data_IF_465613605067
#
_entry.id   IF_465613605067
#
_cell.length_a   1.000
_cell.length_b   1.000
_cell.length_c   1.000
_cell.angle_alpha   90.00
_cell.angle_beta   90.00
_cell.angle_gamma   90.00
#
_symmetry.space_group_name_H-M   'P 1'
#
loop_
_entity.id
_entity.type
_entity.pdbx_description
1 polymer ?
#
# COMPACT_ATOMS: atom_id res chain seq x y z
N UNK A 1 38.75 8.72 -6.87
CA UNK A 1 37.95 7.34 -7.24
C UNK A 1 36.69 6.50 -6.67
N UNK A 2 36.12 7.12 -5.46
CA UNK A 2 35.28 6.63 -4.74
C UNK A 2 33.87 7.23 -4.75
N UNK A 3 33.67 8.35 -5.11
CA UNK A 3 32.59 9.17 -5.11
C UNK A 3 31.96 8.85 -6.30
N UNK A 4 31.64 8.79 -7.41
CA UNK A 4 31.16 8.28 -8.20
C UNK A 4 30.28 7.29 -8.78
N UNK A 5 30.69 6.09 -8.12
CA UNK A 5 29.62 5.27 -7.56
C UNK A 5 28.94 5.31 -6.08
N UNK A 6 29.27 5.84 -5.47
CA UNK A 6 28.65 6.31 -4.16
C UNK A 6 27.33 7.45 -4.70
N UNK A 7 27.77 8.05 -5.55
CA UNK A 7 26.64 9.17 -5.86
C UNK A 7 25.32 8.11 -6.35
N UNK A 8 25.78 8.08 -7.65
CA UNK A 8 25.45 6.69 -8.66
C UNK A 8 24.26 5.76 -7.69
N UNK A 9 25.13 5.03 -6.45
CA UNK A 9 24.11 4.46 -5.62
C UNK A 9 23.15 4.76 -5.16
N UNK A 10 23.20 5.96 -4.26
CA UNK A 10 22.52 6.85 -3.83
C UNK A 10 21.47 7.60 -4.87
N UNK A 11 21.42 8.02 -5.86
CA UNK A 11 20.29 8.10 -6.88
C UNK A 11 20.11 7.22 -7.56
N UNK A 12 20.31 5.79 -7.91
CA UNK A 12 19.44 4.34 -7.58
C UNK A 12 18.40 4.69 -5.82
N UNK A 13 19.15 4.61 -5.47
CA UNK A 13 18.47 4.19 -4.04
C UNK A 13 17.22 5.54 -3.96
N UNK A 14 17.15 6.62 -3.91
CA UNK A 14 16.35 7.87 -3.62
C UNK A 14 15.70 7.52 -4.84
N UNK A 15 15.81 6.63 -6.00
CA UNK A 15 14.69 6.63 -7.39
C UNK A 15 13.33 5.52 -6.85
N UNK A 16 14.02 4.43 -6.43
CA UNK A 16 13.51 3.13 -6.27
C UNK A 16 12.75 3.62 -4.89
N UNK A 17 13.50 3.93 -3.81
CA UNK A 17 12.19 4.65 -3.04
C UNK A 17 11.51 5.46 -3.22
N UNK A 18 11.09 6.89 -3.85
CA UNK A 18 9.95 7.56 -4.75
C UNK A 18 8.88 6.80 -5.11
N UNK A 19 9.35 5.51 -6.04
CA UNK A 19 8.99 4.64 -6.83
C UNK A 19 8.14 3.73 -5.68
N UNK A 20 8.61 3.27 -5.06
CA UNK A 20 7.97 2.26 -3.81
C UNK A 20 6.91 3.16 -3.19
N UNK A 21 7.63 4.08 -2.87
CA UNK A 21 6.83 5.37 -2.17
C UNK A 21 4.84 5.52 -2.91
N UNK A 22 5.19 5.51 -4.21
CA UNK A 22 4.37 5.66 -4.88
C UNK A 22 3.08 4.80 -5.42
N UNK A 23 3.95 3.63 -5.10
CA UNK A 23 3.02 2.32 -5.12
C UNK A 23 2.39 2.26 -4.01
N UNK A 24 2.75 2.48 -3.51
CA UNK A 24 2.60 2.27 -1.65
C UNK A 24 1.21 3.04 -1.32
N UNK A 25 1.78 4.54 -1.92
CA UNK A 25 0.67 5.51 -1.78
C UNK A 25 -0.71 5.67 -2.64
N UNK A 26 -0.45 4.85 -3.97
CA UNK A 26 -1.18 4.53 -4.40
C UNK A 26 -2.64 3.68 -3.98
N UNK A 27 -2.42 2.28 -3.17
CA UNK A 27 -2.44 1.08 -3.07
C UNK A 27 -3.57 1.94 -1.47
N UNK A 28 -2.24 2.30 -0.92
CA UNK A 28 -3.21 2.64 0.40
C UNK A 28 -4.71 4.14 0.00
N UNK A 29 -3.97 4.79 -0.82
CA UNK A 29 -5.79 5.85 -1.32
C UNK A 29 -6.47 4.95 -1.69
N UNK A 30 -6.46 3.56 -2.71
CA UNK A 30 -7.31 2.75 -3.42
C UNK A 30 -7.95 2.24 -2.19
N UNK A 31 -7.14 1.54 -1.22
CA UNK A 31 -8.04 1.27 -0.09
C UNK A 31 -8.89 1.65 0.53
N UNK A 32 -8.31 3.14 0.87
CA UNK A 32 -8.92 3.83 1.47
C UNK A 32 -10.59 4.53 1.18
N UNK A 33 -10.33 4.73 -0.73
CA UNK A 33 -11.25 5.30 -1.08
C UNK A 33 -12.35 3.97 -1.24
N UNK A 34 -12.21 3.26 -1.48
CA UNK A 34 -13.30 2.03 -1.67
C UNK A 34 -13.60 1.39 -0.28
N UNK A 35 -12.97 1.64 0.68
CA UNK A 35 -13.44 1.33 2.04
C UNK A 35 -12.66 -0.22 2.00
N UNK A 36 -11.73 -0.96 1.14
CA UNK A 36 -11.47 -2.34 1.33
C UNK A 36 -11.63 -3.13 2.54
N UNK A 37 -10.87 -2.69 3.12
CA UNK A 37 -10.50 -3.37 4.94
C UNK A 37 -11.88 -3.47 5.77
N UNK A 38 -12.65 -2.16 5.79
CA UNK A 38 -13.77 -2.44 6.38
C UNK A 38 -15.12 -3.69 5.68
N UNK A 39 -15.20 -3.44 4.22
CA UNK A 39 -15.44 -4.55 3.53
C UNK A 39 -15.35 -6.15 3.89
N UNK A 40 -14.14 -6.21 4.23
CA UNK A 40 -13.44 -7.16 4.43
C UNK A 40 -13.64 -7.76 5.45
N UNK A 41 -13.52 -6.60 6.71
CA UNK A 41 -14.45 -7.50 8.14
C UNK A 41 -15.33 -7.70 8.33
N UNK A 42 -16.64 -6.74 7.44
CA UNK A 42 -17.56 -6.79 7.69
C UNK A 42 -18.33 -8.23 7.17
N UNK A 43 -17.76 -8.32 5.60
CA UNK A 43 -18.31 -9.92 5.10
C UNK A 43 -17.63 -10.86 5.84
N UNK A 44 -16.19 -10.68 6.67
CA UNK A 44 -15.98 -11.45 7.47
C UNK A 44 -17.35 -11.76 8.51
N UNK A 45 -17.22 -10.83 9.56
CA UNK A 45 -18.38 -11.06 10.72
C UNK A 45 -19.70 -11.59 10.16
N UNK A 46 -20.09 -11.18 8.99
CA UNK A 46 -21.21 -11.68 8.76
C UNK A 46 -21.40 -13.16 8.27
N UNK A 47 -20.54 -13.76 7.93
CA UNK A 47 -19.97 -15.55 7.41
C UNK A 47 -20.17 -15.95 9.04
N UNK A 48 -19.26 -15.04 9.88
CA UNK A 48 -18.87 -15.91 11.58
C UNK A 48 -20.33 -15.64 12.21
N UNK A 49 -20.43 -14.48 12.33
CA UNK A 49 -22.23 -14.24 13.32
C UNK A 49 -23.35 -14.62 12.90
N UNK A 50 -23.98 -13.92 11.73
CA UNK A 50 -25.04 -14.65 10.55
C UNK A 50 -24.94 -15.73 10.03
N UNK A 51 -24.00 -16.26 9.34
CA UNK A 51 -23.76 -17.35 8.39
C UNK A 51 -23.77 -16.60 6.64
N UNK A 52 -23.88 -17.63 5.61
CA UNK A 52 -23.71 -16.97 4.38
C UNK A 52 -25.05 -16.76 3.89
N UNK A 53 -25.16 -16.06 2.96
CA UNK A 53 -26.40 -15.13 2.08
C UNK A 53 -26.52 -16.52 1.01
N UNK A 54 -27.38 -17.29 1.49
CA UNK A 54 -27.64 -18.72 0.81
C UNK A 54 -26.80 -19.43 0.63
N UNK A 55 -26.44 -20.17 -0.47
CA UNK A 55 -25.56 -21.02 -0.87
C UNK A 55 -23.77 -20.34 -0.87
N UNK A 56 -23.42 -19.03 -0.82
CA UNK A 56 -22.48 -18.31 -0.95
C UNK A 56 -21.87 -17.56 -0.03
N UNK A 57 -20.55 -17.49 1.04
CA UNK A 57 -20.08 -16.70 1.35
C UNK A 57 -19.95 -15.09 0.98
N UNK A 58 -19.74 -14.44 1.91
CA UNK A 58 -19.63 -12.97 1.87
C UNK A 58 -18.07 -12.69 0.98
N UNK A 59 -17.11 -13.43 2.09
CA UNK A 59 -15.48 -13.83 1.69
C UNK A 59 -15.54 -14.20 0.87
N UNK A 60 -15.12 -13.77 -0.22
CA UNK A 60 -14.41 -14.60 -1.33
C UNK A 60 -13.21 -15.51 -1.41
N UNK A 61 -13.66 -16.50 -1.88
CA UNK A 61 -13.02 -18.00 -1.76
C UNK A 61 -11.33 -17.98 -2.95
N UNK A 62 -11.44 -16.72 -3.43
CA UNK A 62 -9.86 -17.17 -4.51
C UNK A 62 -9.40 -15.92 -4.75
N UNK A 63 -8.26 -15.72 -5.12
CA UNK A 63 -7.44 -14.78 -5.18
C UNK A 63 -8.28 -13.55 -6.17
N UNK A 64 -8.50 -14.12 -7.53
CA UNK A 64 -9.19 -13.62 -8.32
C UNK A 64 -10.78 -12.97 -7.86
N UNK A 65 -11.28 -13.78 -7.30
CA UNK A 65 -12.51 -12.90 -7.14
C UNK A 65 -12.71 -11.98 -5.52
N UNK A 66 -11.59 -11.50 -5.12
CA UNK A 66 -11.01 -10.55 -3.97
C UNK A 66 -10.83 -9.56 -5.04
N UNK A 67 -10.09 -9.25 -6.16
CA UNK A 67 -10.22 -8.62 -7.11
C UNK A 67 -11.30 -7.68 -7.86
N UNK A 68 -11.81 -8.61 -8.36
CA UNK A 68 -13.06 -8.23 -9.20
C UNK A 68 -14.12 -8.28 -8.65
N UNK A 69 -14.48 -8.93 -7.16
CA UNK A 69 -15.62 -8.56 -6.09
C UNK A 69 -15.71 -7.94 -5.49
N UNK A 70 -14.84 -7.92 -4.53
CA UNK A 70 -15.00 -7.09 -3.61
C UNK A 70 -14.74 -5.29 -3.25
N UNK A 71 -14.61 -5.01 -4.43
CA UNK A 71 -14.79 -3.35 -4.53
C UNK A 71 -15.92 -3.27 -5.48
N UNK A 72 -17.00 -3.69 -6.03
CA UNK A 72 -17.66 -3.57 -6.88
C UNK A 72 -18.95 -4.57 -5.96
N UNK A 73 -19.25 -5.27 -4.79
CA UNK A 73 -19.77 -6.16 -4.71
C UNK A 73 -21.12 -5.62 -3.81
N UNK A 74 -21.95 -6.42 -3.42
CA UNK A 74 -23.35 -5.68 -2.56
C UNK A 74 -21.92 -4.94 -0.61
N UNK A 75 -22.24 -4.11 -0.60
CA UNK A 75 -21.53 -3.58 0.39
C UNK A 75 -21.98 -4.66 2.28
N UNK A 76 -20.86 -5.20 2.54
CA UNK A 76 -21.19 -6.06 3.83
C UNK A 76 -21.41 -4.95 5.06
N UNK A 77 -21.12 -4.34 4.92
CA UNK A 77 -20.95 -2.73 5.98
C UNK A 77 -22.36 -2.08 6.99
N UNK A 78 -22.47 -2.70 7.62
CA UNK A 78 -24.14 -1.64 8.47
C UNK A 78 -23.88 0.00 7.97
N UNK A 79 -25.11 0.28 7.69
CA UNK A 79 -25.74 1.33 7.56
C UNK A 79 -25.05 2.43 8.83
N UNK A 80 -24.23 3.19 8.67
CA UNK A 80 -23.68 4.49 9.75
C UNK A 80 -24.87 5.02 10.57
N UNK A 81 -25.13 5.31 11.93
CA UNK A 81 -26.08 5.38 12.62
C UNK A 81 -25.50 6.61 13.60
N UNK A 82 -25.66 8.18 13.78
CA UNK A 82 -25.13 8.70 15.01
C UNK A 82 -25.81 8.94 16.11
N UNK A 83 -26.61 8.24 16.00
CA UNK A 83 -27.43 7.81 17.39
C UNK A 83 -26.17 6.46 18.46
N UNK A 84 -26.11 6.80 19.54
CA UNK A 84 -25.64 5.72 21.07
C UNK A 84 -26.08 4.72 20.42
N UNK A 85 -25.03 3.46 21.09
CA UNK A 85 -25.72 2.17 21.08
C UNK A 85 -26.95 2.64 21.85
N UNK A 86 -28.05 1.95 21.49
CA UNK A 86 -29.66 1.26 22.11
C UNK A 86 -29.55 0.72 22.95
N UNK A 87 -30.78 1.31 24.34
CA UNK A 87 -30.32 0.19 25.37
C UNK A 87 -31.13 -1.37 24.99
N UNK A 88 -32.22 -1.62 24.24
CA UNK A 88 -32.43 -2.59 23.58
C UNK A 88 -32.28 -3.00 22.35
N UNK A 89 -31.39 -3.86 21.77
CA UNK A 89 -31.20 -4.43 20.37
C UNK A 89 -32.43 -3.89 19.55
N UNK A 90 -32.35 -3.95 18.38
CA UNK A 90 -33.69 -3.31 17.42
C UNK A 90 -32.98 -4.02 15.98
N UNK A 91 -32.14 -4.60 15.92
CA UNK A 91 -31.04 -5.23 14.55
C UNK A 91 -31.73 -7.04 14.75
N UNK A 92 -32.31 -7.44 13.73
CA UNK A 92 -32.88 -8.60 13.25
C UNK A 92 -31.51 -9.50 13.16
N UNK A 93 -30.25 -9.42 12.43
CA UNK A 93 -28.49 -9.97 12.62
C UNK A 93 -28.20 -9.83 13.64
N UNK A 94 -27.58 -10.56 14.06
CA UNK A 94 -26.32 -10.66 15.37
C UNK A 94 -25.21 -10.16 14.79
N UNK A 95 -24.63 -9.71 13.56
CA UNK A 95 -23.99 -8.33 13.02
C UNK A 95 -24.30 -7.32 13.30
N UNK A 96 -25.77 -7.01 13.11
CA UNK A 96 -26.29 -5.72 13.53
C UNK A 96 -26.75 -5.33 14.80
N UNK A 97 -26.66 -6.47 15.84
CA UNK A 97 -26.44 -6.49 17.24
C UNK A 97 -25.37 -5.92 17.28
N UNK A 98 -24.40 -6.84 17.25
CA UNK A 98 -23.33 -6.04 16.93
C UNK A 98 -22.27 -4.99 17.14
N UNK A 99 -22.79 -4.39 15.78
CA UNK A 99 -22.51 -3.10 15.34
C UNK A 99 -23.02 -1.86 16.27
N UNK A 100 -24.31 -1.93 16.89
CA UNK A 100 -25.06 -1.79 17.25
C UNK A 100 -24.15 -1.42 19.16
N UNK A 101 -23.19 -2.29 19.11
CA UNK A 101 -22.33 -2.12 20.52
C UNK A 101 -21.62 -1.27 19.97
N UNK A 102 -21.01 -1.24 18.69
CA UNK A 102 -19.66 -1.05 18.46
C UNK A 102 -19.93 0.45 17.52
N UNK A 103 -21.09 1.10 17.65
CA UNK A 103 -20.79 2.57 17.33
C UNK A 103 -20.27 3.73 17.88
N UNK A 104 -19.61 3.32 18.98
CA UNK A 104 -18.94 4.66 19.98
C UNK A 104 -17.60 4.61 19.33
N UNK A 105 -16.82 3.10 18.27
CA UNK A 105 -15.73 3.44 17.86
C UNK A 105 -15.95 3.92 16.26
N UNK A 106 -17.13 4.27 15.80
CA UNK A 106 -17.36 4.79 14.42
C UNK A 106 -17.36 5.82 14.25
N UNK A 107 -16.14 6.65 13.24
CA UNK A 107 -15.94 8.07 13.85
C UNK A 107 -16.48 8.44 12.19
N UNK A 108 -17.45 7.95 11.38
CA UNK A 108 -18.07 8.53 10.32
C UNK A 108 -19.03 9.52 10.74
N UNK A 109 -19.28 10.41 9.35
CA UNK A 109 -20.20 11.01 9.97
C UNK A 109 -21.37 10.83 8.91
N UNK A 110 -21.87 9.95 7.70
CA UNK A 110 -22.56 9.38 7.19
C UNK A 110 -22.19 7.96 5.73
N UNK A 111 -23.40 7.58 5.66
CA UNK A 111 -22.86 6.25 4.46
C UNK A 111 -22.88 5.09 5.49
N UNK A 112 -21.75 4.59 4.91
CA UNK A 112 -21.68 3.38 6.05
C UNK A 112 -20.07 3.29 6.34
N UNK A 113 -20.39 2.71 7.50
CA UNK A 113 -19.36 2.73 9.14
C UNK A 113 -17.90 2.74 8.13
N UNK A 114 -16.96 2.75 9.41
CA UNK A 114 -15.80 3.20 9.09
C UNK A 114 -15.30 2.04 9.99
N UNK A 115 -15.68 1.20 10.66
CA UNK A 115 -15.06 0.24 11.22
C UNK A 115 -14.24 -0.57 10.13
N UNK A 116 -12.54 -0.84 10.59
CA UNK A 116 -11.99 -1.36 9.54
C UNK A 116 -11.15 -2.69 10.50
N UNK A 117 -11.27 -2.05 11.83
CA UNK A 117 -10.46 -3.43 12.37
C UNK A 117 -11.42 -3.38 13.85
N UNK A 118 -11.57 -4.41 14.79
CA UNK A 118 -12.52 -4.48 15.75
C UNK A 118 -10.97 -4.49 17.27
N UNK A 119 -10.89 -4.17 18.31
CA UNK A 119 -9.98 -4.49 19.31
C UNK A 119 -10.75 -5.96 20.12
N UNK A 120 -9.61 -6.95 20.23
CA UNK A 120 -10.46 -8.21 20.78
C UNK A 120 -11.07 -7.90 22.50
N UNK A 121 -10.75 -6.82 23.10
CA UNK A 121 -11.18 -6.36 24.32
C UNK A 121 -12.79 -6.18 23.98
N UNK A 122 -12.88 -4.75 22.59
CA UNK A 122 -13.98 -4.02 22.97
C UNK A 122 -15.08 -5.30 22.03
N UNK A 123 -14.44 -6.24 21.21
CA UNK A 123 -15.61 -7.15 20.83
C UNK A 123 -16.14 -8.05 22.00
N UNK A 124 -15.22 -8.42 23.05
CA UNK A 124 -15.38 -9.25 24.11
C UNK A 124 -16.79 -8.66 24.93
N UNK A 125 -16.30 -7.26 25.10
CA UNK A 125 -16.86 -6.72 25.76
C UNK A 125 -18.73 -6.43 25.05
N UNK A 126 -18.55 -6.44 23.80
CA UNK A 126 -19.56 -6.23 22.91
C UNK A 126 -20.82 -7.54 23.33
N UNK A 127 -20.04 -8.51 23.10
CA UNK A 127 -20.56 -9.68 23.17
C UNK A 127 -21.13 -10.34 24.28
N UNK A 128 -20.23 -9.98 25.14
CA UNK A 128 -21.35 -9.33 27.07
C UNK A 128 -22.44 -8.65 27.37
N UNK A 129 -22.27 -7.63 26.77
CA UNK A 129 -23.21 -6.54 26.53
C UNK A 129 -24.86 -7.68 25.91
N UNK A 130 -24.17 -8.37 24.55
CA UNK A 130 -25.52 -9.01 23.85
C UNK A 130 -25.75 -10.03 24.96
N UNK A 131 -25.40 -10.52 25.21
CA UNK A 131 -25.36 -11.93 26.12
C UNK A 131 -26.35 -11.29 27.30
N UNK A 132 -25.96 -9.81 28.13
CA UNK A 132 -26.81 -9.61 29.37
C UNK A 132 -28.12 -9.60 29.24
N UNK A 133 -28.80 -8.94 27.57
CA UNK A 133 -29.57 -8.37 26.81
C UNK A 133 -30.61 -9.27 26.46
N UNK A 134 -29.97 -11.11 26.40
CA UNK A 134 -30.79 -11.83 26.05
C UNK A 134 -30.93 -13.10 27.32
N UNK A 135 -30.44 -12.63 28.40
CA UNK A 135 -30.67 -12.72 29.60
C UNK A 135 -29.87 -14.27 29.75
N UNK A 136 -28.82 -14.01 29.68
CA UNK A 136 -27.17 -14.77 30.12
C UNK A 136 -26.71 -15.59 28.78
N UNK A 137 -25.59 -16.30 29.58
CA UNK A 137 -24.67 -16.81 28.88
C UNK A 137 -25.49 -17.80 27.54
N UNK A 138 -26.40 -19.05 28.55
CA UNK A 138 -26.78 -19.98 28.25
C UNK A 138 -28.02 -19.71 27.40
N UNK A 139 -28.81 -18.87 27.47
CA UNK A 139 -30.25 -18.45 26.35
C UNK A 139 -29.52 -17.84 25.53
N UNK A 140 -28.38 -16.98 25.09
CA UNK A 140 -27.87 -16.55 24.45
C UNK A 140 -27.47 -17.71 23.32
N UNK A 141 -26.65 -18.63 23.84
CA UNK A 141 -26.08 -19.57 22.94
C UNK A 141 -27.38 -20.56 22.05
N UNK A 142 -28.53 -20.95 23.20
CA UNK A 142 -29.59 -21.36 22.73
C UNK A 142 -29.71 -20.65 21.44
N UNK A 143 -30.31 -19.10 21.18
CA UNK A 143 -30.62 -18.35 20.69
C UNK A 143 -29.84 -18.77 19.43
N UNK A 144 -28.23 -18.33 19.51
CA UNK A 144 -27.46 -18.34 18.31
C UNK A 144 -27.66 -20.02 17.95
N UNK A 145 -27.65 -21.34 18.65
CA UNK A 145 -28.23 -22.27 17.65
C UNK A 145 -29.30 -22.14 16.84
N UNK A 146 -30.59 -21.38 17.40
CA UNK A 146 -32.08 -21.94 17.09
C UNK A 146 -31.82 -21.11 15.80
N UNK A 147 -30.94 -19.92 16.09
CA UNK A 147 -30.72 -19.10 14.47
C UNK A 147 -30.06 -19.64 13.44
N UNK A 148 -29.44 -20.75 13.70
CA UNK A 148 -28.23 -21.44 12.97
C UNK A 148 -26.50 -20.55 12.85
N UNK A 149 -26.57 -19.75 13.70
CA UNK A 149 -25.15 -18.77 13.47
C UNK A 149 -24.06 -19.42 13.53
N UNK A 150 -23.36 -19.52 12.92
CA UNK A 150 -21.61 -20.10 12.84
C UNK A 150 -21.04 -19.68 14.22
N UNK A 151 -21.45 -19.14 14.92
CA UNK A 151 -20.64 -18.31 16.28
C UNK A 151 -21.24 -19.04 17.23
N UNK A 152 -21.91 -20.15 17.35
CA UNK A 152 -22.55 -20.75 18.58
C UNK A 152 -21.10 -21.97 18.46
N UNK A 153 -20.91 -22.80 18.23
CA UNK A 153 -19.78 -23.39 17.88
C UNK A 153 -18.86 -23.10 19.10
N UNK A 154 -17.67 -22.00 18.61
CA UNK A 154 -17.07 -21.51 18.95
C UNK A 154 -17.32 -20.96 20.95
N UNK A 155 -18.44 -20.30 20.38
CA UNK A 155 -18.45 -19.70 21.34
C UNK A 155 -18.99 -20.74 23.12
N UNK A 156 -19.59 -21.85 22.52
CA UNK A 156 -20.55 -22.84 22.97
C UNK A 156 -18.83 -23.76 23.67
N UNK A 157 -17.70 -23.40 23.16
CA UNK A 157 -16.41 -24.27 23.26
C UNK A 157 -15.68 -23.58 24.57
N UNK A 158 -15.73 -22.24 24.24
CA UNK A 158 -15.32 -21.09 24.98
C UNK A 158 -16.35 -21.22 26.44
N UNK A 159 -17.51 -21.20 26.82
CA UNK A 159 -18.22 -21.48 27.67
C UNK A 159 -18.34 -22.86 28.71
N UNK A 160 -18.29 -23.92 27.44
CA UNK A 160 -17.78 -25.12 28.44
C UNK A 160 -16.64 -25.41 29.13
N UNK A 161 -15.53 -24.52 28.83
CA UNK A 161 -14.00 -24.49 29.02
C UNK A 161 -13.95 -23.57 30.42
N UNK A 162 -14.66 -21.79 30.10
CA UNK A 162 -15.06 -21.85 31.14
C UNK A 162 -15.66 -21.93 32.33
N UNK A 163 -16.78 -23.22 32.94
CA UNK A 163 -16.89 -23.94 33.46
C UNK A 163 -17.61 -22.85 34.41
N UNK A 164 -18.58 -22.06 33.86
CA UNK A 164 -19.94 -21.33 34.21
C UNK A 164 -19.30 -20.06 34.81
N UNK A 165 -17.82 -19.57 35.01
CA UNK A 165 -17.21 -18.25 35.08
C UNK A 165 -17.18 -17.49 34.07
N UNK A 166 -17.71 -15.99 34.20
CA UNK A 166 -18.26 -15.31 33.23
C UNK A 166 -17.38 -14.17 32.99
N UNK A 167 -15.76 -13.97 33.74
CA UNK A 167 -14.90 -13.25 33.02
C UNK A 167 -14.18 -14.19 32.20
N UNK A 168 -14.00 -15.95 32.51
CA UNK A 168 -13.63 -16.56 32.10
C UNK A 168 -13.86 -16.65 30.36
N UNK A 169 -15.46 -16.91 30.15
CA UNK A 169 -15.83 -16.49 28.93
C UNK A 169 -15.68 -15.10 28.76
N UNK A 170 -15.84 -14.03 29.18
CA UNK A 170 -14.70 -12.68 28.56
C UNK A 170 -13.97 -12.89 27.95
N UNK A 171 -12.87 -13.66 28.67
CA UNK A 171 -11.42 -13.23 28.65
C UNK A 171 -11.33 -15.09 26.74
N UNK A 172 -12.21 -15.39 27.17
CA UNK A 172 -11.89 -16.86 26.13
C UNK A 172 -12.55 -15.83 24.88
N UNK A 173 -13.67 -15.27 25.19
CA UNK A 173 -14.23 -14.79 23.98
C UNK A 173 -13.19 -14.11 23.10
N UNK A 174 -12.22 -13.14 24.01
CA UNK A 174 -11.61 -12.18 23.40
C UNK A 174 -10.37 -12.93 22.72
N UNK A 175 -9.68 -14.14 23.50
CA UNK A 175 -8.61 -14.71 22.76
C UNK A 175 -9.54 -15.51 21.34
N UNK A 176 -10.44 -15.71 21.78
CA UNK A 176 -11.06 -16.33 20.62
C UNK A 176 -11.11 -15.80 19.05
N UNK A 177 -11.29 -14.32 19.49
CA UNK A 177 -11.55 -13.36 18.57
C UNK A 177 -10.21 -13.09 17.94
N UNK A 178 -9.17 -12.85 18.74
CA UNK A 178 -7.98 -12.05 18.58
C UNK A 178 -7.57 -13.22 17.31
N UNK A 179 -7.42 -14.91 17.61
CA UNK A 179 -7.14 -15.47 17.33
C UNK A 179 -7.55 -15.65 15.54
N UNK A 180 -9.40 -15.21 15.46
CA UNK A 180 -9.99 -14.98 13.92
C UNK A 180 -9.23 -13.58 13.12
N UNK A 181 -8.96 -12.40 14.18
CA UNK A 181 -8.71 -11.58 13.53
C UNK A 181 -6.55 -11.47 12.80
N UNK A 182 -6.37 -12.16 13.90
CA UNK A 182 -5.10 -12.84 13.35
C UNK A 182 -4.75 -13.45 11.85
N UNK A 183 -6.09 -14.59 11.76
CA UNK A 183 -5.95 -15.20 10.30
C UNK A 183 -6.83 -14.46 9.04
N UNK A 184 -7.77 -13.56 9.56
CA UNK A 184 -8.11 -12.54 8.84
C UNK A 184 -7.24 -11.68 8.08
N UNK A 185 -6.28 -10.82 9.61
CA UNK A 185 -5.08 -10.17 9.14
C UNK A 185 -4.33 -11.02 7.83
N UNK A 186 -3.84 -12.23 8.04
CA UNK A 186 -2.57 -12.72 7.43
C UNK A 186 -3.50 -13.21 6.19
N UNK A 187 -4.94 -13.64 6.07
CA UNK A 187 -5.39 -13.39 4.26
C UNK A 187 -5.22 -12.11 3.88
N UNK A 188 -5.94 -11.03 4.38
CA UNK A 188 -5.79 -9.62 3.69
C UNK A 188 -4.28 -9.40 3.48
N UNK A 189 -3.19 -9.77 4.33
CA UNK A 189 -2.13 -9.22 3.52
C UNK A 189 -1.05 -10.34 2.16
N UNK A 190 -2.23 -11.56 2.45
CA UNK A 190 -1.55 -12.45 0.93
C UNK A 190 -2.34 -11.50 -0.11
N UNK A 191 -3.34 -10.79 0.25
CA UNK A 191 -4.07 -10.71 -1.16
C UNK A 191 -3.33 -9.39 -1.60
N UNK A 192 -3.02 -7.99 -0.48
CA UNK A 192 -2.51 -7.14 -0.77
C UNK A 192 -1.18 -7.15 -1.46
N UNK A 193 -0.28 -8.11 -1.22
CA UNK A 193 0.81 -8.80 -2.06
C UNK A 193 0.56 -8.64 -3.36
N UNK A 194 -0.37 -9.01 -3.73
CA UNK A 194 -0.32 -9.93 -5.12
C UNK A 194 -1.02 -8.21 -5.97
N UNK A 195 -1.81 -7.13 -5.07
CA UNK A 195 -2.18 -5.84 -5.59
C UNK A 195 -0.69 -4.63 -5.65
N UNK A 196 -0.52 -4.88 -4.76
CA UNK A 196 0.83 -4.40 -4.41
C UNK A 196 1.75 -4.66 -5.76
N UNK A 197 2.03 -6.19 -6.21
CA UNK A 197 2.87 -6.52 -7.07
C UNK A 197 2.03 -6.17 -8.39
N UNK A 198 0.97 -6.29 -8.73
CA UNK A 198 -0.08 -5.79 -9.81
C UNK A 198 0.22 -4.08 -10.25
N UNK A 199 -0.05 -3.20 -9.12
CA UNK A 199 0.47 -1.71 -9.38
C UNK A 199 2.17 -1.65 -9.58
N UNK A 200 3.06 -2.03 -8.59
CA UNK A 200 4.64 -2.18 -8.98
C UNK A 200 4.38 -2.93 -10.75
N UNK A 201 4.04 -3.47 -10.83
CA UNK A 201 4.26 -3.68 -12.34
C UNK A 201 3.94 -2.87 -13.24
N UNK A 202 2.30 -2.44 -12.96
CA UNK A 202 1.83 -1.02 -13.67
C UNK A 202 2.63 -0.15 -14.06
N UNK A 203 3.38 0.35 -12.58
CA UNK A 203 3.90 1.70 -12.39
C UNK A 203 5.16 1.26 -13.43
N UNK A 204 5.80 0.36 -13.45
CA UNK A 204 7.42 -0.09 -13.83
C UNK A 204 7.24 0.35 -15.52
N UNK A 205 5.96 -0.01 -15.87
CA UNK A 205 5.65 -0.32 -17.40
C UNK A 205 5.28 1.21 -17.67
N UNK A 206 4.35 1.62 -17.10
CA UNK A 206 3.52 2.94 -17.04
C UNK A 206 4.84 4.09 -17.51
N UNK A 207 5.50 3.74 -16.51
CA UNK A 207 6.88 4.98 -16.43
C UNK A 207 7.91 4.20 -17.48
N UNK A 208 7.63 3.32 -18.00
CA UNK A 208 8.65 2.60 -18.81
C UNK A 208 10.57 2.24 -18.10
N UNK A 209 10.51 2.19 -16.57
CA UNK A 209 11.56 2.13 -15.70
C UNK A 209 12.36 1.12 -16.19
N UNK A 210 13.17 1.37 -17.03
CA UNK A 210 14.51 0.50 -17.07
C UNK A 210 15.89 1.43 -16.29
N UNK A 211 15.73 0.05 -15.52
CA UNK A 211 16.95 0.31 -14.05
C UNK A 211 18.29 -0.06 -15.13
N UNK A 212 18.70 -0.53 -15.48
CA UNK A 212 19.88 -0.94 -16.57
C UNK A 212 20.16 -0.22 -17.41
N UNK A 213 19.24 0.59 -18.52
CA UNK A 213 19.51 1.65 -19.13
C UNK A 213 19.82 3.20 -18.23
N UNK A 214 19.23 3.24 -17.15
CA UNK A 214 19.17 4.27 -16.35
C UNK A 214 20.78 3.90 -15.27
N UNK A 215 20.98 3.00 -14.82
CA UNK A 215 22.20 2.72 -14.41
C UNK A 215 23.89 2.67 -15.60
N UNK A 216 23.52 2.58 -16.83
CA UNK A 216 24.59 2.91 -17.98
C UNK A 216 24.02 4.16 -18.38
N UNK A 217 23.65 4.97 -18.51
CA UNK A 217 23.29 6.59 -18.74
C UNK A 217 24.22 6.95 -17.62
N UNK A 218 23.81 6.96 -16.53
CA UNK A 218 24.80 8.05 -15.56
C UNK A 218 25.92 7.13 -15.21
N UNK A 219 25.95 6.10 -15.46
CA UNK A 219 27.80 5.67 -15.43
C UNK A 219 28.55 6.48 -16.67
N UNK A 220 27.70 6.44 -18.17
CA UNK A 220 28.41 7.25 -18.88
C UNK A 220 28.13 8.91 -18.61
N UNK A 221 27.17 9.49 -18.27
CA UNK A 221 27.37 10.77 -17.94
C UNK A 221 28.33 11.21 -16.94
N UNK A 222 28.84 10.45 -15.47
CA UNK A 222 29.59 10.78 -14.79
C UNK A 222 30.68 10.68 -15.41
N UNK A 223 31.03 9.69 -16.33
CA UNK A 223 32.43 9.19 -17.08
C UNK A 223 32.85 10.69 -17.70
N UNK A 224 31.53 11.28 -18.86
CA UNK A 224 31.22 12.45 -18.99
C UNK A 224 32.13 13.54 -18.30
N UNK A 225 31.55 13.67 -17.11
CA UNK A 225 31.69 14.47 -16.00
C UNK A 225 33.23 14.38 -15.84
N UNK A 226 33.82 13.50 -14.92
CA UNK A 226 35.38 13.20 -14.96
C UNK A 226 35.93 13.89 -15.92
N UNK A 227 35.87 13.63 -17.45
CA UNK A 227 36.57 13.67 -18.83
C UNK A 227 36.69 15.12 -18.44
N UNK A 228 35.66 16.28 -18.55
CA UNK A 228 35.12 17.88 -18.14
C UNK A 228 35.86 18.11 -17.29
N UNK A 229 36.15 17.67 -16.33
CA UNK A 229 36.98 18.08 -15.13
C UNK A 229 38.42 18.25 -15.41
N UNK A 230 39.20 16.82 -15.56
CA UNK A 230 40.33 17.04 -16.26
C UNK A 230 40.48 17.64 -17.45
N UNK A 231 39.43 17.95 -18.58
CA UNK A 231 39.49 19.13 -19.68
C UNK A 231 39.41 20.52 -19.44
N UNK A 232 38.71 20.58 -18.44
CA UNK A 232 38.87 22.09 -17.35
C UNK A 232 40.24 22.20 -16.94
N UNK A 233 41.26 21.80 -16.82
CA UNK A 233 42.31 21.56 -16.25
C UNK A 233 42.91 22.26 -17.39
N UNK A 234 42.69 21.78 -18.62
CA UNK A 234 44.20 21.32 -19.88
C UNK A 234 44.07 22.24 -20.63
N UNK A 235 43.25 23.81 -20.93
CA UNK A 235 43.33 24.38 -21.55
C UNK A 235 42.98 23.95 -23.32
N UNK A 236 43.00 25.45 -23.93
CA UNK A 236 41.70 25.73 -25.46
C UNK A 236 41.78 24.50 -26.33
N UNK A 237 42.36 23.33 -26.37
CA UNK A 237 42.74 22.34 -27.26
C UNK A 237 41.71 21.06 -26.87
N UNK A 238 41.22 21.23 -25.86
CA UNK A 238 40.28 20.40 -24.89
C UNK A 238 39.06 20.81 -25.01
N UNK A 239 38.46 21.65 -25.05
CA UNK A 239 37.27 22.56 -25.50
C UNK A 239 36.50 21.78 -27.04
N UNK A 240 37.60 21.53 -28.09
CA UNK A 240 37.17 21.40 -29.58
C UNK A 240 36.12 20.11 -29.07
N UNK A 241 37.21 19.15 -28.31
CA UNK A 241 36.14 17.32 -28.01
C UNK A 241 35.55 17.43 -27.48
N UNK A 242 34.59 18.58 -26.86
CA UNK A 242 33.32 19.06 -26.34
C UNK A 242 32.15 19.48 -27.10
N UNK A 243 32.84 20.60 -27.93
CA UNK A 243 31.92 20.93 -29.12
C UNK A 243 31.60 20.34 -29.83
N UNK A 244 32.11 19.03 -30.55
CA UNK A 244 32.05 17.89 -31.00
C UNK A 244 30.36 16.74 -30.54
N UNK A 245 30.55 16.80 -29.14
CA UNK A 245 29.56 16.08 -27.98
C UNK A 245 28.15 16.82 -27.74
N UNK A 246 28.49 18.21 -28.28
CA UNK A 246 27.32 18.84 -28.25
C UNK A 246 26.84 19.47 -29.36
N UNK A 247 26.54 19.27 -30.21
CA UNK A 247 25.88 19.85 -31.57
C UNK A 247 24.78 21.15 -31.22
N UNK A 248 24.14 21.21 -30.34
CA UNK A 248 23.03 22.20 -29.90
C UNK A 248 23.44 23.10 -29.82
N UNK A 249 24.72 23.13 -28.96
CA UNK A 249 25.12 24.74 -28.67
C UNK A 249 26.41 25.00 -28.89
N UNK A 250 26.92 25.17 -29.62
CA UNK A 250 28.25 25.75 -30.34
C UNK A 250 28.98 26.60 -29.98
N UNK A 251 27.93 27.61 -29.07
CA UNK A 251 28.71 28.98 -28.74
C UNK A 251 28.93 28.73 -27.06
N UNK A 252 28.72 27.65 -26.41
CA UNK A 252 28.64 27.89 -24.94
C UNK A 252 28.82 26.24 -24.47
N UNK A 253 29.87 25.94 -24.73
CA UNK A 253 30.00 24.11 -23.99
C UNK A 253 29.53 24.29 -22.76
N UNK A 254 29.88 25.34 -21.95
CA UNK A 254 29.63 25.20 -20.31
C UNK A 254 28.24 25.37 -20.08
N UNK A 255 27.37 25.50 -20.52
CA UNK A 255 25.51 25.78 -20.69
C UNK A 255 25.23 24.21 -21.13
N UNK A 256 25.80 23.76 -22.59
CA UNK A 256 25.66 22.63 -22.55
C UNK A 256 25.83 21.43 -21.46
N UNK A 257 27.25 21.23 -20.68
CA UNK A 257 27.49 20.34 -19.59
C UNK A 257 26.41 20.78 -18.49
N UNK A 258 25.97 22.55 -18.20
CA UNK A 258 25.09 22.59 -17.10
C UNK A 258 23.88 22.06 -17.19
N UNK A 259 23.50 22.10 -18.33
CA UNK A 259 22.30 21.46 -18.55
C UNK A 259 22.22 19.71 -18.88
N UNK A 260 23.11 18.99 -19.03
CA UNK A 260 23.34 17.65 -18.83
C UNK A 260 23.63 17.44 -17.22
N UNK A 261 24.13 18.35 -16.54
CA UNK A 261 24.43 17.83 -15.12
C UNK A 261 23.18 18.24 -14.62
N UNK A 262 22.52 19.14 -14.95
CA UNK A 262 21.24 19.84 -13.51
C UNK A 262 20.26 19.57 -14.41
N UNK A 263 19.88 18.37 -15.18
CA UNK A 263 19.18 17.14 -15.49
C UNK A 263 19.23 16.64 -14.26
N UNK A 264 17.66 16.43 -13.46
CA UNK A 264 17.75 15.45 -12.15
C UNK A 264 17.84 14.20 -13.39
N UNK A 265 18.37 13.17 -12.51
CA UNK A 265 18.22 11.89 -13.09
C UNK A 265 16.81 10.84 -12.99
N UNK A 266 16.45 11.53 -12.23
CA UNK A 266 14.84 11.16 -12.06
C UNK A 266 14.25 11.96 -13.40
N UNK A 267 14.80 13.23 -13.96
CA UNK A 267 13.61 13.60 -14.91
C UNK A 267 13.08 13.25 -16.48
N UNK A 268 14.93 12.56 -16.36
CA UNK A 268 14.89 11.74 -17.86
C UNK A 268 14.07 10.49 -17.19
N UNK A 269 14.16 9.68 -16.09
CA UNK A 269 12.71 8.81 -15.91
C UNK A 269 11.33 8.79 -16.17
N UNK A 270 11.05 9.76 -15.89
CA UNK A 270 9.82 10.23 -16.32
C UNK A 270 9.13 10.90 -17.75
N UNK A 271 10.86 10.68 -18.55
CA UNK A 271 10.02 11.43 -19.69
C UNK A 271 9.60 10.37 -20.70
N UNK A 272 9.80 8.68 -20.27
CA UNK A 272 9.45 8.07 -20.72
C UNK A 272 8.03 7.45 -20.76
N UNK A 273 7.69 7.84 -20.37
CA UNK A 273 6.06 7.92 -20.14
C UNK A 273 5.30 7.75 -21.21
N UNK A 274 4.22 7.69 -21.30
CA UNK A 274 3.35 7.94 -22.33
C UNK A 274 2.71 9.29 -22.29
N UNK A 275 2.43 10.10 -21.19
CA UNK A 275 2.47 11.72 -21.39
C UNK A 275 3.71 12.25 -20.29
N UNK A 276 4.29 12.92 -21.24
CA UNK A 276 5.42 13.64 -20.47
C UNK A 276 4.84 14.77 -20.38
N UNK A 277 5.16 15.51 -18.97
CA UNK A 277 5.31 16.98 -19.27
C UNK A 277 6.59 17.69 -18.57
N UNK A 278 6.59 19.02 -19.42
CA UNK A 278 7.94 19.68 -19.51
C UNK A 278 7.23 21.09 -18.62
N UNK A 279 8.42 21.32 -17.92
CA UNK A 279 7.91 22.82 -17.32
C UNK A 279 8.92 23.50 -17.44
N UNK A 280 8.70 24.41 -18.00
CA UNK A 280 9.83 25.53 -18.42
C UNK A 280 10.51 26.40 -17.18
N UNK A 281 11.17 27.06 -17.13
CA UNK A 281 11.85 27.94 -16.26
C UNK A 281 10.64 28.96 -16.47
N UNK A 282 9.74 29.59 -17.26
CA UNK A 282 9.08 30.65 -17.49
C UNK A 282 7.97 30.44 -18.97
N UNK A 283 7.17 30.47 -18.38
CA UNK A 283 5.72 29.96 -19.18
C UNK A 283 4.52 28.85 -18.69
N UNK A 284 4.03 28.31 -19.29
CA UNK A 284 2.70 27.10 -18.98
C UNK A 284 3.35 25.73 -19.22
N UNK A 285 3.12 24.81 -18.39
CA UNK A 285 3.31 23.40 -18.78
C UNK A 285 3.00 22.64 -19.89
N UNK A 286 4.06 21.97 -20.46
CA UNK A 286 3.82 21.28 -22.18
C UNK A 286 3.49 20.05 -22.02
N UNK A 287 2.31 19.65 -22.37
CA UNK A 287 2.11 18.47 -22.32
C UNK A 287 2.25 18.06 -23.83
N UNK A 288 2.96 16.32 -23.63
CA UNK A 288 3.69 15.70 -24.65
C UNK A 288 3.24 14.50 -24.52
N UNK A 289 2.33 13.69 -25.80
CA UNK A 289 1.96 12.26 -26.08
C UNK A 289 3.21 11.61 -26.63
N UNK A 290 3.92 10.95 -25.60
CA UNK A 290 4.92 9.86 -26.43
C UNK A 290 4.26 8.54 -26.87
N UNK A 291 3.13 8.24 -26.79
CA UNK A 291 2.50 6.79 -26.71
C UNK A 291 3.22 6.23 -27.67
N UNK A 292 3.99 6.19 -28.95
CA UNK A 292 4.77 5.63 -29.62
C UNK A 292 5.78 5.02 -29.50
N UNK A 293 6.64 5.62 -28.64
CA UNK A 293 8.13 5.77 -28.40
C UNK A 293 7.75 4.54 -26.92
N UNK A 294 7.02 5.36 -26.42
CA UNK A 294 6.49 4.07 -24.67
C UNK A 294 5.82 2.92 -25.34
N UNK A 295 5.37 2.31 -26.81
CA UNK A 295 5.27 1.46 -27.01
C UNK A 295 6.28 0.04 -27.58
N UNK A 296 6.95 1.26 -28.19
CA UNK A 296 8.07 0.86 -28.84
C UNK A 296 9.39 0.28 -27.71
N UNK A 297 9.81 1.06 -26.87
CA UNK A 297 10.23 0.72 -25.74
C UNK A 297 9.55 -0.15 -24.62
N UNK A 298 8.48 -0.99 -24.64
CA UNK A 298 7.75 -1.95 -23.85
C UNK A 298 8.20 -3.23 -25.09
N UNK A 299 8.47 -3.15 -26.33
CA UNK A 299 8.20 -4.52 -27.26
C UNK A 299 9.44 -4.83 -27.25
N UNK A 300 10.45 -3.76 -27.21
CA UNK A 300 11.58 -4.53 -27.23
C UNK A 300 12.38 -5.29 -26.31
N UNK A 301 12.54 -6.36 -26.41
CA UNK A 301 13.02 -6.95 -25.74
C UNK A 301 14.33 -6.45 -24.79
N UNK A 302 15.47 -5.62 -25.39
CA UNK A 302 16.75 -4.53 -24.98
C UNK A 302 16.30 -4.83 -23.76
N UNK A 303 15.23 -4.15 -22.89
CA UNK A 303 14.25 -3.71 -22.00
C UNK A 303 13.80 -4.17 -20.86
N UNK A 304 13.83 -5.53 -21.27
CA UNK A 304 13.18 -6.21 -20.22
C UNK A 304 13.81 -6.55 -19.46
N UNK A 305 15.07 -6.57 -19.01
CA UNK A 305 15.38 -7.25 -17.84
C UNK A 305 15.89 -6.01 -16.98
N UNK A 306 15.92 -4.99 -17.42
CA UNK A 306 15.57 -3.66 -17.07
C UNK A 306 14.46 -3.32 -16.02
N UNK A 307 13.04 -3.52 -16.87
CA UNK A 307 12.17 -3.54 -16.02
C UNK A 307 11.91 -4.33 -15.18
N UNK A 308 12.54 -6.01 -15.22
CA UNK A 308 12.75 -6.92 -14.20
C UNK A 308 13.03 -6.76 -12.91
N UNK A 309 14.81 -6.01 -13.16
CA UNK A 309 14.98 -5.36 -11.27
C UNK A 309 14.62 -4.67 -11.50
N UNK A 310 14.03 -3.62 -11.97
CA UNK A 310 13.07 -2.46 -11.36
C UNK A 310 11.49 -2.55 -10.51
N UNK A 311 11.05 -3.62 -11.19
CA UNK A 311 9.88 -4.51 -10.74
C UNK A 311 10.42 -4.79 -9.09
N UNK A 312 11.01 -6.26 -9.04
CA UNK A 312 11.81 -6.76 -8.11
C UNK A 312 12.31 -5.29 -7.05
N UNK A 313 12.69 -4.36 -7.38
CA UNK A 313 13.63 -3.21 -6.74
C UNK A 313 11.98 -2.94 -5.80
N UNK A 314 10.88 -2.29 -6.67
CA UNK A 314 9.68 -2.19 -6.31
C UNK A 314 8.80 -3.06 -5.38
N UNK A 315 9.11 -3.96 -5.54
CA UNK A 315 8.44 -4.97 -4.45
C UNK A 315 9.09 -4.96 -3.28
N UNK A 316 10.14 -4.66 -3.12
CA UNK A 316 11.09 -4.61 -2.03
C UNK A 316 10.08 -3.45 -0.75
N UNK A 317 9.31 -2.73 -1.19
CA UNK A 317 8.46 -1.38 -0.68
C UNK A 317 9.28 0.06 -0.18
N UNK A 318 9.01 0.40 -0.04
CA UNK A 318 9.48 1.71 0.56
C UNK A 318 10.13 2.08 1.87
N UNK A 319 10.01 0.90 3.28
CA UNK A 319 10.86 0.83 4.20
C UNK A 319 11.98 0.27 3.95
N UNK A 320 12.13 -0.65 2.82
CA UNK A 320 13.91 -1.43 2.54
C UNK A 320 14.64 -0.35 2.27
N UNK A 321 13.98 0.38 0.43
CA UNK A 321 14.77 1.59 0.41
C UNK A 321 15.23 2.52 1.71
N UNK A 322 14.35 2.82 2.37
CA UNK A 322 14.65 3.83 3.43
C UNK A 322 15.62 3.30 4.20
N UNK A 323 15.78 2.42 4.42
CA UNK A 323 16.85 1.77 5.42
C UNK A 323 18.60 1.48 4.84
N UNK A 324 18.15 1.11 3.55
CA UNK A 324 19.73 1.15 2.64
C UNK A 324 19.86 2.57 2.54
N UNK A 325 18.94 3.65 2.46
CA UNK A 325 19.34 5.30 2.39
C UNK A 325 20.07 5.98 3.25
N UNK A 326 19.29 5.73 4.67
CA UNK A 326 19.88 5.43 6.05
C UNK A 326 21.23 5.09 6.07
N UNK A 327 21.68 4.07 5.75
CA UNK A 327 22.70 3.26 5.85
C UNK A 327 23.86 4.13 5.07
N UNK A 328 23.48 4.04 3.92
CA UNK A 328 24.63 4.75 2.61
C UNK A 328 24.82 6.36 3.19
N UNK A 329 23.99 6.55 3.56
CA UNK A 329 24.26 8.84 3.76
C UNK A 329 24.18 8.57 5.22
N UNK A 330 24.72 7.43 6.07
CA UNK A 330 24.87 7.98 7.81
C UNK A 330 23.98 8.51 8.33
N UNK A 331 22.79 8.96 8.05
CA UNK A 331 21.97 9.79 8.66
C UNK A 331 20.96 8.48 9.95
N UNK A 332 21.81 9.01 11.25
CA UNK A 332 21.24 7.90 12.10
C UNK A 332 20.26 8.10 12.71
N UNK A 333 19.13 8.04 13.00
CA UNK A 333 17.48 8.70 13.68
C UNK A 333 18.65 8.91 15.00
N UNK A 334 17.82 9.99 15.18
CA UNK A 334 18.00 10.25 17.14
C UNK A 334 17.21 9.72 17.62
N UNK A 335 17.31 8.18 17.94
CA UNK A 335 16.20 7.08 19.09
C UNK A 335 16.28 8.37 19.81
N UNK A 336 15.37 8.17 20.58
CA UNK A 336 14.32 8.93 21.19
C UNK A 336 15.30 9.38 22.43
N UNK A 337 16.01 10.57 22.76
CA UNK A 337 16.03 10.65 23.97
C UNK A 337 14.51 11.12 25.11
N UNK A 338 13.82 10.17 25.35
CA UNK A 338 12.67 10.66 26.26
C UNK A 338 13.03 9.42 27.00
N UNK A 339 13.93 9.99 28.08
CA UNK A 339 13.91 9.18 29.58
C UNK A 339 13.56 10.72 30.58
N UNK A 340 12.07 10.73 31.01
CA UNK A 340 11.58 11.43 31.94
C UNK A 340 10.27 10.84 32.19
#
# INVERSE_FOLDING_TARGET
>A
MNSVYIDLAIGLVIAFLLFSLLVSGVNEGIVRLLGIRGKFLWAYLRDTLDGPDGKKSWIPGTLAEVFARLPFSKDARPVFSPLPAPVQSTATTWSGRLYERLREIDHRKDGRTSIASIPPPRFSVAIMEIVAGEGGVTAFLEKLKADGSPLYGPLKGVWDAAHGDLDAFRKGVEDWFDGEMRRLTMLYRRYVKWVIAALGLAVTLLFSLDSLEYGRAILTDNAVRAQVAVLADGGTASLESLRDKCPEHPADPYACVTEVLSSPAFVKIVGNAPVSVTIPDSGSPRWRWNGGEWLHRLVTPGHWPGFLVTFVAVLFGGPFWWDIFRRLTGIRSRAGETAK
#
